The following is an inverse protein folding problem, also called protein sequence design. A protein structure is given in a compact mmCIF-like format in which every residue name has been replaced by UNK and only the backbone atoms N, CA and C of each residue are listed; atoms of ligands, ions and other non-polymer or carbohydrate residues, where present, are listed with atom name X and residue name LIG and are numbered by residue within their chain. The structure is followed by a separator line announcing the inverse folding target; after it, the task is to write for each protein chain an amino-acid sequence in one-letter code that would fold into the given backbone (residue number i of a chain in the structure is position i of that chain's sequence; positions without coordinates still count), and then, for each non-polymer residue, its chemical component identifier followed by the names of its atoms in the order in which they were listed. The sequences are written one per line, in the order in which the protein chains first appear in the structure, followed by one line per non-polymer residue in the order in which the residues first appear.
data_IF_512803218809
#
_entry.id   IF_512803218809
#
_cell.length_a   1.000
_cell.length_b   1.000
_cell.length_c   1.000
_cell.angle_alpha   90.00
_cell.angle_beta   90.00
_cell.angle_gamma   90.00
#
_symmetry.space_group_name_H-M   'P 1'
#
loop_
_entity.id
_entity.type
_entity.pdbx_description
1 polymer ?
#
# COMPACT_ATOMS: atom_id res chain seq x y z
N UNK A 1 -44.05 22.07 6.98
CA UNK A 1 -43.30 21.31 6.01
C UNK A 1 -42.14 20.85 5.86
N UNK A 2 -42.16 19.23 6.81
CA UNK A 2 -41.15 18.73 7.18
C UNK A 2 -40.39 18.44 5.98
N UNK A 3 -38.87 18.65 5.52
CA UNK A 3 -38.04 17.88 4.13
C UNK A 3 -37.25 16.75 5.20
N UNK A 4 -37.72 15.62 4.58
CA UNK A 4 -37.09 14.68 5.51
C UNK A 4 -35.41 14.32 4.81
N UNK A 5 -34.89 14.06 6.25
CA UNK A 5 -33.53 13.91 5.86
C UNK A 5 -33.48 12.14 6.06
N UNK A 6 -32.91 11.09 4.65
CA UNK A 6 -33.31 9.57 4.68
C UNK A 6 -31.95 9.05 5.65
N UNK A 7 -32.19 8.59 6.35
CA UNK A 7 -30.66 8.21 7.41
C UNK A 7 -30.78 6.39 6.81
N UNK A 8 -30.45 6.11 6.37
CA UNK A 8 -30.41 4.53 6.12
C UNK A 8 -28.94 4.26 7.45
N UNK A 9 -29.53 3.84 8.61
CA UNK A 9 -28.77 2.88 9.20
C UNK A 9 -29.03 1.32 9.04
N UNK A 10 -27.62 0.87 9.06
CA UNK A 10 -27.98 -0.74 9.22
C UNK A 10 -27.03 -0.44 10.43
N UNK A 11 -27.34 -0.58 11.71
CA UNK A 11 -26.83 -1.05 12.55
C UNK A 11 -26.72 -2.92 12.85
N UNK A 12 -25.68 -3.53 12.96
CA UNK A 12 -25.27 -4.61 13.94
C UNK A 12 -24.18 -5.06 13.42
N UNK A 13 -23.25 -5.51 14.54
CA UNK A 13 -21.97 -6.88 14.44
C UNK A 13 -20.75 -6.67 13.68
N UNK A 14 -20.16 -5.85 14.09
CA UNK A 14 -18.96 -5.82 13.71
C UNK A 14 -17.59 -5.42 14.95
N UNK A 15 -18.29 -5.13 15.84
CA UNK A 15 -17.15 -4.53 17.26
C UNK A 15 -16.96 -5.23 18.40
N UNK A 16 -16.01 -6.54 18.69
CA UNK A 16 -15.41 -7.78 19.26
C UNK A 16 -15.05 -8.61 18.76
N UNK A 17 -15.45 -9.35 17.40
CA UNK A 17 -15.14 -11.04 16.97
C UNK A 17 -13.54 -10.75 16.24
N UNK A 18 -13.40 -9.78 15.97
CA UNK A 18 -12.36 -9.74 14.67
C UNK A 18 -10.66 -9.91 15.78
N UNK A 19 -10.59 -9.86 17.07
CA UNK A 19 -9.39 -10.21 17.44
C UNK A 19 -9.57 -11.75 18.15
N UNK A 20 -10.82 -12.56 18.51
CA UNK A 20 -10.45 -13.94 18.64
C UNK A 20 -10.56 -14.71 17.86
N UNK A 21 -11.07 -14.46 16.30
CA UNK A 21 -10.97 -15.13 14.79
C UNK A 21 -9.14 -14.93 14.45
N UNK A 22 -8.31 -13.93 14.47
CA UNK A 22 -7.35 -13.50 14.30
C UNK A 22 -6.11 -14.36 15.28
N UNK A 23 -6.76 -14.52 16.79
CA UNK A 23 -6.09 -15.35 17.62
C UNK A 23 -6.23 -16.49 17.27
N UNK A 24 -7.31 -17.56 17.18
CA UNK A 24 -7.44 -18.73 16.86
C UNK A 24 -6.98 -19.10 15.33
N UNK A 25 -6.75 -18.35 14.82
CA UNK A 25 -5.61 -18.65 13.35
C UNK A 25 -4.19 -18.85 14.10
N UNK A 26 -4.00 -18.25 14.43
CA UNK A 26 -2.43 -18.05 15.09
C UNK A 26 -2.12 -19.14 15.63
N UNK A 27 -2.69 -20.54 16.53
CA UNK A 27 -2.61 -21.29 17.01
C UNK A 27 -2.44 -22.68 15.79
N UNK A 28 -3.05 -22.47 14.54
CA UNK A 28 -3.39 -23.96 13.67
C UNK A 28 -2.41 -23.64 12.43
N UNK A 29 -1.49 -22.67 12.47
CA UNK A 29 -0.54 -22.58 11.36
C UNK A 29 0.64 -23.47 11.42
N UNK A 30 1.10 -23.77 13.06
CA UNK A 30 2.26 -24.42 13.09
C UNK A 30 2.54 -25.90 12.12
N UNK A 31 1.61 -26.49 11.48
CA UNK A 31 0.88 -27.90 11.23
C UNK A 31 1.29 -27.77 9.81
N UNK A 32 1.60 -26.40 9.15
CA UNK A 32 1.61 -26.34 7.75
C UNK A 32 2.39 -26.58 7.00
N UNK A 33 3.23 -27.28 7.57
CA UNK A 33 4.72 -27.62 6.60
C UNK A 33 4.13 -28.64 5.47
N UNK A 34 3.33 -27.82 4.27
CA UNK A 34 3.41 -28.28 3.34
C UNK A 34 2.89 -27.53 1.73
N UNK A 35 4.07 -27.70 1.16
CA UNK A 35 4.38 -26.83 -0.49
C UNK A 35 3.37 -25.65 -0.55
N UNK A 36 5.00 -24.41 -0.37
CA UNK A 36 4.26 -22.95 -0.58
C UNK A 36 4.83 -23.26 -2.12
N UNK A 37 3.55 -23.18 -3.21
CA UNK A 37 4.19 -23.41 -4.60
C UNK A 37 3.29 -22.76 -5.27
N UNK A 38 1.72 -22.44 -5.18
CA UNK A 38 0.40 -21.86 -5.85
C UNK A 38 0.82 -20.32 -5.34
N UNK A 39 0.34 -19.42 -6.48
CA UNK A 39 -0.35 -18.16 -6.77
C UNK A 39 -0.96 -17.68 -5.04
N UNK A 40 -1.96 -18.58 -4.55
CA UNK A 40 -2.80 -18.46 -3.53
C UNK A 40 -1.51 -18.43 -2.27
N UNK A 41 -1.42 -19.89 -1.91
CA UNK A 41 -0.55 -19.75 -0.85
C UNK A 41 0.70 -18.46 -0.72
N UNK A 42 1.13 -18.31 -1.82
CA UNK A 42 2.17 -16.79 -1.98
C UNK A 42 1.49 -16.02 -1.11
N UNK A 43 0.29 -15.24 -2.09
CA UNK A 43 -0.48 -14.41 -1.65
C UNK A 43 -0.63 -14.64 0.38
N UNK A 44 -0.93 -15.28 0.55
CA UNK A 44 -1.43 -16.03 1.59
C UNK A 44 -0.54 -15.79 3.06
N UNK A 45 0.85 -16.28 2.62
CA UNK A 45 2.16 -16.20 3.34
C UNK A 45 2.30 -14.84 3.51
N UNK A 46 2.70 -13.80 2.29
CA UNK A 46 2.63 -12.39 2.23
C UNK A 46 1.71 -11.69 3.22
N UNK A 47 0.50 -11.95 2.92
CA UNK A 47 -0.39 -10.89 3.71
C UNK A 47 -0.29 -10.91 5.61
N UNK A 48 -0.14 -12.97 5.91
CA UNK A 48 -0.20 -13.04 6.71
C UNK A 48 1.60 -12.16 7.65
N UNK A 49 2.28 -12.90 6.95
CA UNK A 49 3.54 -11.77 7.09
C UNK A 49 3.83 -10.19 7.03
N UNK A 50 2.51 -9.67 6.46
CA UNK A 50 2.74 -8.54 6.75
C UNK A 50 1.57 -8.27 7.99
N UNK A 51 0.60 -8.96 8.25
CA UNK A 51 0.06 -8.91 9.48
C UNK A 51 0.84 -9.07 10.94
N UNK A 52 1.87 -9.59 10.91
CA UNK A 52 2.91 -9.94 12.08
C UNK A 52 3.80 -8.21 12.22
N UNK A 53 4.30 -8.11 10.65
CA UNK A 53 4.81 -6.88 10.76
C UNK A 53 3.82 -5.83 11.23
N UNK A 54 2.21 -5.49 11.03
CA UNK A 54 1.78 -4.64 11.27
C UNK A 54 1.40 -5.12 13.85
N UNK A 55 1.62 -6.18 14.08
CA UNK A 55 2.07 -6.88 15.04
C UNK A 55 3.23 -5.83 15.86
N UNK A 56 4.18 -6.32 14.84
CA UNK A 56 5.38 -5.80 15.81
C UNK A 56 5.57 -4.23 15.55
N UNK A 57 5.21 -3.28 15.06
CA UNK A 57 4.86 -1.89 14.65
C UNK A 57 4.56 -1.74 15.79
N UNK A 58 2.98 -1.85 16.29
CA UNK A 58 1.68 -1.89 17.20
C UNK A 58 2.70 -1.95 18.47
N UNK A 59 3.64 -2.88 18.96
CA UNK A 59 4.13 -3.08 19.87
C UNK A 59 5.16 -2.62 20.68
N UNK A 60 6.07 -2.13 19.49
CA UNK A 60 7.18 -1.20 19.17
C UNK A 60 6.68 0.46 19.79
N UNK A 61 5.87 0.65 19.17
CA UNK A 61 4.83 1.85 19.11
C UNK A 61 4.23 2.11 20.65
N UNK A 62 3.92 0.97 21.55
CA UNK A 62 3.15 0.98 22.66
C UNK A 62 4.47 0.41 24.05
N UNK A 63 5.79 0.43 23.26
CA UNK A 63 7.23 0.48 24.05
C UNK A 63 7.31 -0.73 24.99
N UNK A 64 6.15 -1.90 23.91
CA UNK A 64 5.94 -3.18 24.32
C UNK A 64 7.73 -4.05 23.98
N UNK A 65 7.93 -5.17 24.72
CA UNK A 65 8.74 -6.10 23.91
C UNK A 65 8.67 -6.47 22.72
N UNK A 66 9.42 -6.54 21.36
CA UNK A 66 9.00 -7.89 20.43
C UNK A 66 9.25 -8.96 20.55
N UNK A 67 8.13 -9.99 20.45
CA UNK A 67 8.45 -11.17 20.54
C UNK A 67 8.93 -12.16 19.69
N UNK A 68 9.80 -12.95 20.10
CA UNK A 68 10.46 -14.16 19.24
C UNK A 68 9.83 -14.62 18.07
N UNK A 69 9.26 -15.23 18.66
CA UNK A 69 7.70 -15.81 18.07
C UNK A 69 7.65 -15.01 16.32
N UNK A 70 7.62 -13.79 16.80
CA UNK A 70 6.89 -13.00 15.44
C UNK A 70 8.03 -12.64 14.73
N UNK A 71 9.29 -12.30 15.38
CA UNK A 71 10.80 -12.30 14.04
C UNK A 71 10.63 -13.65 13.38
N UNK A 72 10.63 -15.05 14.33
CA UNK A 72 10.85 -16.54 13.68
C UNK A 72 9.89 -16.34 12.32
N UNK A 73 8.49 -16.21 12.46
CA UNK A 73 7.41 -16.11 11.43
C UNK A 73 8.08 -15.27 10.20
N UNK A 74 8.87 -13.78 10.83
CA UNK A 74 9.29 -13.27 9.83
C UNK A 74 10.49 -14.14 9.23
N UNK A 75 11.59 -14.80 9.46
CA UNK A 75 12.49 -15.37 9.26
C UNK A 75 11.85 -16.74 8.41
N UNK A 76 10.99 -17.29 8.93
CA UNK A 76 10.58 -18.37 8.34
C UNK A 76 9.81 -18.39 6.36
N UNK A 77 9.03 -16.74 6.59
CA UNK A 77 8.66 -16.33 5.04
C UNK A 77 9.69 -15.89 4.19
N UNK A 78 11.09 -15.19 5.28
CA UNK A 78 11.86 -15.25 4.14
C UNK A 78 12.72 -16.44 3.88
N UNK A 79 12.72 -17.32 4.68
CA UNK A 79 13.51 -18.46 4.00
C UNK A 79 12.77 -19.32 2.99
N UNK A 80 11.09 -19.37 2.87
CA UNK A 80 10.54 -19.51 1.88
C UNK A 80 11.03 -19.06 0.89
N UNK A 81 11.02 -17.91 0.70
CA UNK A 81 11.48 -16.63 -0.83
C UNK A 81 12.49 -16.96 -0.81
N UNK A 82 13.31 -17.76 -0.38
CA UNK A 82 14.98 -17.91 -0.88
C UNK A 82 15.32 -19.75 -0.83
N UNK A 83 13.78 -20.21 -1.21
CA UNK A 83 14.15 -21.63 -1.17
C UNK A 83 14.51 -22.06 -3.29
N UNK A 84 14.37 -23.61 -3.17
CA UNK A 84 14.99 -23.84 -4.39
C UNK A 84 14.05 -23.38 -5.26
N UNK A 85 12.99 -23.00 -5.20
CA UNK A 85 11.95 -22.08 -6.33
C UNK A 85 12.49 -20.61 -6.89
N UNK A 86 13.64 -20.18 -5.84
CA UNK A 86 13.50 -19.07 -6.60
C UNK A 86 15.02 -19.36 -7.25
N UNK A 87 15.14 -18.44 -7.92
CA UNK A 87 16.36 -18.00 -8.87
C UNK A 87 16.65 -16.84 -9.09
N UNK A 88 17.44 -15.94 -9.07
CA UNK A 88 17.52 -14.58 -9.23
C UNK A 88 16.33 -13.96 -8.74
N UNK A 89 15.69 -13.81 -7.86
CA UNK A 89 14.87 -13.28 -7.36
C UNK A 89 13.59 -13.75 -8.01
N UNK A 90 13.82 -14.47 -9.06
CA UNK A 90 12.44 -15.12 -9.81
C UNK A 90 11.69 -16.15 -8.62
N UNK A 91 10.55 -16.23 -8.59
CA UNK A 91 10.08 -17.51 -7.83
C UNK A 91 9.24 -17.92 -8.85
N UNK A 92 9.21 -19.34 -8.98
CA UNK A 92 8.51 -19.62 -9.80
C UNK A 92 7.46 -20.79 -9.28
N UNK A 93 6.20 -20.22 -9.83
CA UNK A 93 4.93 -20.71 -9.06
C UNK A 93 3.69 -21.31 -9.74
N UNK A 94 3.06 -22.30 -9.22
CA UNK A 94 2.33 -23.02 -10.07
C UNK A 94 0.44 -22.46 -9.85
N UNK A 95 0.50 -21.89 -11.40
CA UNK A 95 -0.79 -21.43 -11.58
C UNK A 95 -1.91 -22.65 -12.54
N UNK A 96 -2.84 -22.60 -12.45
CA UNK A 96 -3.86 -23.26 -13.19
C UNK A 96 -3.58 -23.57 -14.89
N UNK A 97 -3.40 -22.79 -15.36
CA UNK A 97 -2.55 -22.92 -16.75
C UNK A 97 -1.23 -23.56 -17.03
N UNK A 98 -0.27 -23.69 -15.92
CA UNK A 98 0.83 -23.62 -16.14
C UNK A 98 1.88 -22.69 -14.91
N UNK A 99 2.93 -23.10 -15.25
CA UNK A 99 4.05 -22.12 -14.09
C UNK A 99 4.11 -20.72 -14.32
N UNK A 100 4.21 -19.96 -13.65
CA UNK A 100 4.10 -18.23 -14.01
C UNK A 100 5.04 -18.13 -12.83
N UNK A 101 6.01 -17.07 -13.35
CA UNK A 101 6.93 -16.76 -12.68
C UNK A 101 7.00 -14.78 -12.20
N UNK A 102 7.47 -15.02 -10.83
CA UNK A 102 7.45 -13.53 -10.34
C UNK A 102 8.89 -13.34 -9.68
N UNK A 103 8.90 -11.67 -9.94
CA UNK A 103 10.11 -11.63 -8.96
C UNK A 103 9.46 -10.95 -8.10
N UNK A 104 10.63 -11.79 -6.38
CA UNK A 104 9.94 -11.72 -5.47
C UNK A 104 11.41 -10.64 -4.96
N UNK A 105 12.33 -9.82 -5.22
CA UNK A 105 13.56 -9.00 -4.86
C UNK A 105 12.94 -8.39 -4.01
N UNK A 106 11.87 -7.41 -4.24
CA UNK A 106 11.47 -6.29 -3.12
C UNK A 106 11.21 -7.03 -1.66
N UNK A 107 10.55 -7.97 -1.64
CA UNK A 107 10.31 -8.71 -0.58
C UNK A 107 11.27 -9.17 0.05
N UNK A 108 11.66 -9.95 -0.68
CA UNK A 108 12.98 -10.58 -0.26
C UNK A 108 14.01 -9.59 0.62
N UNK A 109 14.50 -8.06 -0.27
CA UNK A 109 15.22 -7.42 0.16
C UNK A 109 14.15 -6.63 1.38
N UNK A 110 12.80 -6.48 1.58
CA UNK A 110 12.51 -5.68 2.64
C UNK A 110 12.44 -6.86 3.91
N UNK A 111 12.33 -8.20 3.57
CA UNK A 111 12.71 -9.15 4.86
C UNK A 111 13.82 -9.13 5.35
N UNK A 112 14.53 -9.40 4.70
CA UNK A 112 16.20 -9.05 4.89
C UNK A 112 16.49 -7.63 6.01
N UNK A 113 16.11 -6.40 5.25
CA UNK A 113 16.55 -5.15 6.23
C UNK A 113 15.47 -5.60 7.30
N UNK A 114 14.35 -6.07 7.37
CA UNK A 114 13.61 -6.43 8.97
C UNK A 114 14.56 -6.90 9.91
N UNK A 115 14.50 -8.32 9.01
CA UNK A 115 15.37 -9.33 10.11
C UNK A 115 16.44 -8.45 10.45
N UNK A 116 17.35 -8.27 9.83
CA UNK A 116 18.38 -7.31 10.63
C UNK A 116 18.71 -6.28 11.77
N UNK A 117 17.42 -5.45 11.13
CA UNK A 117 16.71 -4.52 12.14
C UNK A 117 16.80 -5.05 13.58
N UNK A 118 15.63 -6.19 13.25
CA UNK A 118 14.86 -6.74 14.63
C UNK A 118 15.72 -7.93 15.61
N UNK A 119 16.92 -8.37 14.93
CA UNK A 119 18.19 -9.01 15.20
C UNK A 119 18.88 -7.96 16.48
N UNK A 120 18.82 -7.13 15.95
CA UNK A 120 19.78 -5.73 16.42
C UNK A 120 19.22 -5.30 17.80
N UNK A 121 17.94 -5.20 17.45
CA UNK A 121 16.54 -4.34 18.62
C UNK A 121 16.75 -5.45 19.38
N UNK A 122 15.79 -6.50 19.28
CA UNK A 122 16.04 -7.80 20.17
C UNK A 122 17.34 -8.26 20.95
N UNK A 123 18.57 -7.74 20.59
CA UNK A 123 19.59 -8.23 21.54
C UNK A 123 19.85 -6.70 22.66
N UNK A 124 19.12 -5.54 22.00
CA UNK A 124 19.33 -4.30 22.96
C UNK A 124 18.11 -4.27 24.04
N UNK A 125 16.82 -4.98 23.59
CA UNK A 125 14.90 -4.14 23.94
C UNK A 125 15.36 -4.99 25.86
N UNK A 126 16.58 -5.68 25.86
CA UNK A 126 16.41 -5.77 27.73
C UNK A 126 17.03 -4.24 28.30
N UNK A 127 17.68 -3.29 27.35
CA UNK A 127 17.31 -2.01 28.37
C UNK A 127 15.97 -0.88 28.36
N UNK A 128 15.41 -1.44 27.97
CA UNK A 128 13.83 -0.92 26.84
C UNK A 128 13.94 -0.85 25.50
N UNK A 129 12.59 -0.54 25.28
CA UNK A 129 12.37 -0.58 23.90
C UNK A 129 12.91 0.79 23.19
N UNK A 130 12.31 2.06 24.41
CA UNK A 130 12.91 3.34 23.48
C UNK A 130 14.21 3.02 23.62
N UNK A 131 15.45 2.95 24.72
CA UNK A 131 17.09 2.90 24.25
C UNK A 131 17.25 2.40 23.58
N UNK A 132 16.73 0.86 23.22
CA UNK A 132 17.46 0.27 21.85
C UNK A 132 16.70 0.49 20.38
N UNK A 133 15.82 1.21 20.21
CA UNK A 133 15.50 2.44 19.13
C UNK A 133 16.66 3.38 18.89
N UNK A 134 17.22 3.75 20.28
CA UNK A 134 18.39 4.84 19.58
C UNK A 134 19.50 3.97 19.39
N UNK A 135 19.79 3.02 19.57
CA UNK A 135 21.17 2.35 19.98
C UNK A 135 21.21 1.35 18.37
N UNK A 136 19.83 1.05 18.04
CA UNK A 136 20.39 0.70 16.39
C UNK A 136 20.80 1.32 15.65
N UNK A 137 21.98 1.07 14.59
CA UNK A 137 22.71 1.56 13.94
C UNK A 137 21.72 1.11 12.35
N UNK A 138 20.84 1.94 11.92
CA UNK A 138 20.25 1.53 11.27
C UNK A 138 20.58 2.21 9.73
N UNK A 139 21.35 3.09 9.67
CA UNK A 139 22.17 3.63 8.49
C UNK A 139 22.96 2.49 7.99
N UNK A 140 23.81 1.52 8.97
CA UNK A 140 25.12 0.70 8.03
C UNK A 140 24.12 -0.98 8.30
N UNK A 141 22.69 -0.95 8.22
CA UNK A 141 21.87 -1.91 7.21
C UNK A 141 21.16 -1.42 6.21
N UNK A 142 20.95 0.08 6.30
CA UNK A 142 20.22 0.11 4.56
C UNK A 142 21.22 1.00 3.84
N UNK A 143 22.64 1.35 4.00
CA UNK A 143 23.31 1.92 3.27
C UNK A 143 24.13 0.28 2.06
N UNK A 144 24.03 -0.62 2.32
CA UNK A 144 24.24 -1.60 1.33
C UNK A 144 23.61 -1.67 0.26
N UNK A 145 22.40 -1.32 0.52
CA UNK A 145 21.45 -1.63 -0.51
C UNK A 145 21.20 -0.75 -1.69
N UNK A 146 21.93 0.48 -1.30
CA UNK A 146 21.93 1.76 -1.96
C UNK A 146 22.48 1.55 -3.82
N UNK A 147 21.74 1.64 -4.55
CA UNK A 147 22.19 1.53 -6.02
C UNK A 147 23.31 1.76 -6.66
N UNK A 148 24.12 3.25 -6.55
CA UNK A 148 25.19 3.41 -6.88
C UNK A 148 26.37 2.67 -5.65
N UNK A 149 25.98 3.53 -4.23
CA UNK A 149 27.55 2.95 -3.41
C UNK A 149 26.92 3.34 -2.41
N UNK A 150 27.77 3.26 -0.83
CA UNK A 150 27.11 2.61 0.35
C UNK A 150 27.88 4.34 0.76
N UNK A 151 28.85 4.86 0.05
CA UNK A 151 29.57 6.08 0.13
C UNK A 151 28.54 7.76 -0.43
N UNK A 152 27.99 6.91 -1.89
CA UNK A 152 26.90 8.39 -2.42
C UNK A 152 25.71 8.01 -1.28
N UNK A 153 25.10 7.13 -0.55
CA UNK A 153 24.04 6.69 0.17
C UNK A 153 24.14 7.90 1.66
N UNK A 154 25.66 7.83 2.00
CA UNK A 154 26.29 8.31 3.24
C UNK A 154 25.84 10.03 2.79
N UNK A 155 26.29 10.29 1.83
CA UNK A 155 26.54 11.68 0.86
C UNK A 155 24.42 12.05 1.36
N UNK A 156 24.46 11.45 0.15
CA UNK A 156 22.39 11.72 0.41
C UNK A 156 21.66 11.79 1.75
N UNK A 157 22.22 11.17 2.50
CA UNK A 157 21.77 11.02 3.80
C UNK A 157 21.60 12.11 4.33
N UNK A 158 23.22 13.07 4.57
CA UNK A 158 23.52 14.08 5.06
C UNK A 158 22.76 15.38 4.66
N UNK A 159 22.85 15.26 3.73
CA UNK A 159 21.62 16.02 2.95
C UNK A 159 20.58 16.34 3.36
N UNK A 160 19.92 15.16 2.87
CA UNK A 160 18.93 15.23 3.51
C UNK A 160 18.28 15.50 4.80
N UNK A 161 19.09 15.04 5.91
CA UNK A 161 18.89 15.24 7.64
C UNK A 161 19.49 16.76 7.50
N UNK A 162 20.14 17.63 7.16
CA UNK A 162 20.34 18.80 6.42
C UNK A 162 19.01 19.42 5.92
N UNK A 163 18.18 18.85 5.07
CA UNK A 163 17.17 19.42 4.78
C UNK A 163 16.26 19.31 6.13
N UNK A 164 15.80 18.13 5.96
CA UNK A 164 14.36 18.03 7.10
C UNK A 164 14.94 18.49 8.92
N UNK A 165 16.46 19.20 9.03
CA UNK A 165 16.27 19.94 10.30
C UNK A 165 16.14 21.60 10.28
N UNK A 166 15.80 21.69 8.94
CA UNK A 166 15.40 23.28 8.64
C UNK A 166 13.72 22.76 8.49
N UNK A 167 13.35 21.59 7.55
CA UNK A 167 11.55 21.72 7.28
C UNK A 167 10.95 21.13 8.96
N UNK A 168 11.78 20.84 10.03
CA UNK A 168 11.21 20.35 11.68
C UNK A 168 11.14 21.98 12.22
N UNK A 169 11.35 22.89 12.04
CA UNK A 169 11.41 24.16 12.63
C UNK A 169 10.40 24.48 12.84
N UNK A 170 9.08 24.55 14.20
CA UNK A 170 7.95 25.14 13.96
C UNK A 170 7.97 26.73 13.41
N UNK A 171 6.72 27.10 13.33
CA UNK A 171 6.34 28.96 13.35
C UNK A 171 5.56 29.21 13.42
N UNK A 172 5.74 30.57 14.11
CA UNK A 172 4.21 31.24 14.62
C UNK A 172 3.20 31.35 13.57
N UNK A 173 1.95 31.05 14.01
CA UNK A 173 0.47 31.56 12.90
C UNK A 173 0.72 33.18 13.54
N UNK A 174 -0.70 33.40 12.93
CA UNK A 174 -1.38 34.62 13.19
C UNK A 174 -1.75 35.18 14.68
N UNK A 175 -1.76 34.17 15.64
CA UNK A 175 -2.09 34.42 16.79
C UNK A 175 -0.39 34.11 18.10
N UNK A 176 0.49 33.74 16.85
CA UNK A 176 1.96 33.55 17.95
C UNK A 176 2.02 32.25 18.61
N UNK A 177 1.22 31.56 18.08
CA UNK A 177 1.15 29.92 18.63
C UNK A 177 2.64 28.98 17.72
N UNK A 178 3.25 28.46 17.77
CA UNK A 178 4.17 27.57 17.14
C UNK A 178 3.29 26.57 16.25
N UNK A 179 3.12 26.44 15.18
CA UNK A 179 2.27 25.43 14.18
C UNK A 179 3.57 24.94 14.06
N UNK A 180 3.38 23.20 13.93
CA UNK A 180 4.34 22.03 13.43
C UNK A 180 4.39 22.29 12.21
N UNK A 181 4.93 21.84 11.04
CA UNK A 181 4.83 22.13 9.58
C UNK A 181 3.86 20.83 9.04
N UNK A 182 3.59 20.59 7.36
CA UNK A 182 2.91 19.41 7.20
C UNK A 182 3.66 18.87 5.94
N UNK A 183 3.56 17.11 6.48
CA UNK A 183 4.06 16.65 5.47
C UNK A 183 3.10 16.10 3.92
N UNK A 184 3.35 15.99 3.02
CA UNK A 184 2.80 15.21 2.15
C UNK A 184 3.46 14.17 1.76
N UNK A 185 3.43 13.27 1.03
CA UNK A 185 3.85 12.04 0.18
C UNK A 185 3.68 11.43 -0.48
N UNK A 186 3.87 10.99 -1.86
CA UNK A 186 3.61 9.74 -2.59
C UNK A 186 3.80 8.59 -1.30
N UNK A 187 3.55 7.27 -2.29
CA UNK A 187 4.43 5.97 -1.71
C UNK A 187 5.37 5.45 -2.71
N UNK A 188 4.59 4.80 -3.86
CA UNK A 188 5.51 3.71 -4.61
C UNK A 188 6.71 4.23 -5.52
N UNK A 189 8.01 4.24 -5.10
CA UNK A 189 9.14 5.19 -5.32
C UNK A 189 9.34 5.93 -4.19
N UNK A 190 8.51 6.35 -3.39
CA UNK A 190 8.82 7.17 -2.20
C UNK A 190 9.41 7.43 -1.33
N UNK A 191 8.17 6.70 -0.63
CA UNK A 191 8.47 5.93 0.73
C UNK A 191 8.62 4.56 0.82
N UNK A 192 8.68 3.94 -0.11
CA UNK A 192 8.67 2.67 -0.34
C UNK A 192 8.96 1.96 -1.37
N UNK A 193 10.29 1.85 -1.71
CA UNK A 193 11.03 1.11 -2.90
C UNK A 193 9.49 0.49 -4.06
N UNK A 194 10.51 0.49 -5.14
CA UNK A 194 9.03 -0.24 -5.98
C UNK A 194 9.19 -1.52 -6.51
N UNK A 195 7.96 -2.40 -6.15
CA UNK A 195 7.72 -3.32 -6.25
C UNK A 195 7.43 -3.91 -7.62
N UNK A 196 7.64 -5.62 -7.90
CA UNK A 196 6.79 -5.91 -9.23
C UNK A 196 5.56 -6.09 -9.44
N UNK A 197 4.95 -6.49 -7.97
CA UNK A 197 3.46 -6.40 -8.40
C UNK A 197 2.82 -5.51 -6.84
N UNK A 198 2.16 -4.82 -7.10
CA UNK A 198 1.39 -3.77 -6.44
C UNK A 198 0.74 -5.06 -4.83
N UNK A 199 0.30 -5.91 -5.51
CA UNK A 199 -0.11 -6.88 -4.18
C UNK A 199 0.56 -7.27 -3.26
N UNK A 200 2.02 -7.44 -3.63
CA UNK A 200 3.10 -8.00 -2.66
C UNK A 200 3.69 -6.79 -2.33
N UNK A 201 3.75 -4.90 -2.79
CA UNK A 201 4.23 -4.10 -2.59
C UNK A 201 4.19 -3.31 -0.87
N UNK A 202 4.85 -4.70 -0.24
CA UNK A 202 4.38 -4.51 1.61
C UNK A 202 5.51 -3.83 1.88
N UNK A 203 5.29 -2.51 2.99
CA UNK A 203 6.25 -2.12 3.74
C UNK A 203 7.14 -2.71 4.73
N UNK A 204 7.97 -2.38 4.47
CA UNK A 204 9.05 -2.97 6.21
C UNK A 204 8.47 -2.34 7.32
N UNK A 205 8.98 -2.91 8.30
CA UNK A 205 8.84 -2.34 9.85
C UNK A 205 9.48 -0.91 9.91
N UNK A 206 11.21 -1.41 9.29
CA UNK A 206 11.86 0.01 9.92
C UNK A 206 11.23 1.21 9.33
N UNK A 207 10.67 1.35 8.31
CA UNK A 207 10.12 2.36 7.32
C UNK A 207 8.90 2.79 8.11
N UNK A 208 7.78 2.03 8.35
CA UNK A 208 6.67 2.30 8.95
C UNK A 208 7.14 2.94 10.47
N UNK A 209 7.90 2.68 11.49
CA UNK A 209 8.24 3.10 12.57
C UNK A 209 9.08 4.68 12.56
N UNK A 210 9.97 4.91 11.28
CA UNK A 210 10.43 5.96 10.57
C UNK A 210 9.83 6.62 10.73
N UNK A 211 8.39 6.45 9.59
CA UNK A 211 7.65 7.44 9.23
C UNK A 211 6.45 7.88 10.29
N UNK A 212 6.07 7.06 11.28
CA UNK A 212 5.15 7.01 12.35
C UNK A 212 5.79 8.11 13.23
N UNK A 213 7.01 7.85 13.65
CA UNK A 213 7.47 8.98 14.87
C UNK A 213 7.49 9.89 14.78
N UNK A 214 8.34 10.10 12.98
CA UNK A 214 8.33 11.73 12.15
C UNK A 214 7.43 12.54 12.27
N UNK A 215 5.93 11.60 11.55
CA UNK A 215 4.80 12.17 11.85
C UNK A 215 4.49 12.62 13.06
N UNK A 216 4.43 11.95 13.68
CA UNK A 216 3.89 12.22 15.27
C UNK A 216 4.78 13.09 16.18
N UNK A 217 6.36 13.75 15.56
CA UNK A 217 7.06 14.42 16.46
C UNK A 217 6.55 15.63 16.03
N UNK A 218 7.22 15.81 14.58
CA UNK A 218 7.84 16.54 13.77
C UNK A 218 6.76 17.25 13.00
N UNK A 219 5.13 17.08 12.47
CA UNK A 219 4.26 17.06 11.61
C UNK A 219 2.88 17.14 12.48
N UNK A 220 1.88 18.72 12.11
CA UNK A 220 0.54 18.29 12.37
C UNK A 220 -0.58 17.67 11.79
N UNK A 221 0.12 17.71 10.23
CA UNK A 221 -0.43 16.72 9.41
C UNK A 221 0.68 15.81 8.18
N UNK A 222 0.40 14.56 8.03
CA UNK A 222 1.23 13.66 7.50
C UNK A 222 0.48 13.04 6.32
N UNK A 223 0.18 13.33 5.37
CA UNK A 223 -0.72 12.93 4.36
C UNK A 223 0.33 11.86 3.14
N UNK A 224 -0.68 10.82 3.19
CA UNK A 224 -0.39 9.75 1.77
C UNK A 224 -0.86 9.63 0.79
N UNK A 225 -0.63 9.86 -0.52
CA UNK A 225 -1.41 10.09 -1.71
C UNK A 225 -0.49 8.71 -2.13
N UNK A 226 -1.81 7.98 -2.90
CA UNK A 226 -1.12 6.62 -3.61
C UNK A 226 -2.05 6.61 -4.84
N UNK A 227 -1.82 5.86 -5.84
CA UNK A 227 -2.98 5.83 -7.33
C UNK A 227 -3.10 4.37 -6.83
N UNK A 228 -3.14 3.57 -6.27
CA UNK A 228 -4.27 2.39 -5.86
C UNK A 228 -5.10 3.04 -5.13
N UNK A 229 -5.76 1.78 -5.05
CA UNK A 229 -7.04 1.79 -3.49
C UNK A 229 -6.90 1.85 -2.30
N UNK A 230 -7.66 2.22 -1.32
CA UNK A 230 -7.42 2.02 0.09
C UNK A 230 -7.80 0.54 0.78
N UNK A 231 -8.30 -0.08 -0.41
CA UNK A 231 -8.24 -1.75 0.50
C UNK A 231 -8.27 -2.51 -0.83
N UNK A 232 -8.51 -4.09 -0.96
CA UNK A 232 -8.92 -5.08 -1.58
C UNK A 232 -8.16 -5.13 -2.63
N UNK A 233 -6.69 -5.67 -2.97
CA UNK A 233 -5.53 -5.03 -1.78
C UNK A 233 -5.27 -3.66 -2.14
N UNK A 234 -5.20 -2.74 -1.07
CA UNK A 234 -5.19 -1.55 -1.66
C UNK A 234 -3.81 -0.91 -0.38
N UNK A 235 -3.66 0.37 -0.37
CA UNK A 235 -2.43 0.87 0.77
C UNK A 235 -2.70 0.55 1.81
N UNK A 236 -3.76 0.50 2.34
CA UNK A 236 -4.21 -0.17 4.07
C UNK A 236 -3.88 -1.41 4.59
N UNK A 237 -3.69 -2.40 3.52
CA UNK A 237 -3.34 -3.83 3.75
C UNK A 237 -2.24 -4.16 3.33
N UNK A 238 -1.48 -2.80 2.87
CA UNK A 238 0.42 -2.75 2.44
C UNK A 238 1.11 -2.36 3.20
N UNK A 239 0.42 -1.36 4.28
CA UNK A 239 1.31 -0.49 5.00
C UNK A 239 1.17 -1.73 6.41
N UNK A 240 2.70 -1.37 7.07
CA UNK A 240 2.26 -1.56 8.44
C UNK A 240 2.63 -0.94 9.71
N UNK A 241 2.04 0.30 8.68
CA UNK A 241 1.38 1.64 9.66
C UNK A 241 0.42 1.62 10.59
N UNK A 242 0.33 2.07 11.62
CA UNK A 242 -1.17 1.90 12.52
C UNK A 242 -1.86 2.83 11.58
N UNK A 243 -2.90 2.17 10.98
CA UNK A 243 -4.05 3.03 10.05
C UNK A 243 -4.69 4.03 10.66
N UNK A 244 -5.20 3.83 11.66
CA UNK A 244 -5.97 5.66 12.85
C UNK A 244 -4.71 5.98 13.52
N UNK A 245 -3.72 6.20 12.67
CA UNK A 245 -2.41 6.91 13.52
C UNK A 245 -2.11 8.11 12.93
N UNK A 246 -0.84 8.90 13.30
CA UNK A 246 -0.69 10.14 13.20
C UNK A 246 -0.02 10.44 11.17
N UNK A 247 -0.47 9.41 10.61
CA UNK A 247 -0.17 9.23 8.95
C UNK A 247 -1.72 9.09 8.74
N UNK A 248 -2.25 10.05 7.59
CA UNK A 248 -3.21 10.00 6.91
C UNK A 248 -3.16 9.10 5.37
N UNK A 249 -4.21 8.04 5.39
CA UNK A 249 -4.07 7.48 3.75
C UNK A 249 -5.11 7.81 2.88
N UNK A 250 -4.40 8.11 1.76
CA UNK A 250 -5.64 8.10 0.82
C UNK A 250 -5.17 7.31 -0.70
N UNK A 251 -6.27 6.50 -0.87
CA UNK A 251 -6.34 6.14 -2.73
C UNK A 251 -6.88 6.62 -3.78
N UNK A 252 -6.63 6.50 -4.47
CA UNK A 252 -6.82 6.81 -5.86
C UNK A 252 -6.86 8.38 -6.37
N UNK A 253 -5.64 8.63 -6.18
CA UNK A 253 -5.18 10.18 -6.39
C UNK A 253 -5.94 11.13 -5.65
N UNK A 254 -5.96 10.40 -4.09
CA UNK A 254 -6.76 11.61 -2.67
C UNK A 254 -8.46 11.58 -3.52
N UNK A 255 -8.81 10.96 -4.27
CA UNK A 255 -10.63 10.82 -3.85
C UNK A 255 -10.96 9.74 -3.49
N UNK A 256 -10.14 8.87 -2.50
CA UNK A 256 -10.84 8.41 -1.24
C UNK A 256 -9.46 8.76 0.04
N UNK A 257 -10.41 8.45 0.99
CA UNK A 257 -9.10 8.95 2.22
C UNK A 257 -9.76 7.92 3.64
N UNK A 258 -8.61 7.93 4.24
CA UNK A 258 -9.21 6.83 5.75
C UNK A 258 -8.98 8.02 6.92
N UNK A 259 -10.03 8.28 7.28
CA UNK A 259 -10.66 9.54 8.37
C UNK A 259 -10.91 8.99 9.38
N UNK A 260 -10.30 8.97 10.68
CA UNK A 260 -10.95 8.46 11.75
C UNK A 260 -11.76 7.42 12.07
N UNK A 261 -11.16 6.50 11.40
CA UNK A 261 -12.06 4.96 11.38
C UNK A 261 -12.82 4.75 10.18
N UNK A 262 -12.65 5.82 9.07
CA UNK A 262 -14.17 5.76 8.46
C UNK A 262 -13.75 6.37 6.73
N UNK A 263 -14.23 5.53 5.80
CA UNK A 263 -13.65 5.46 4.72
C UNK A 263 -14.55 6.78 4.03
N UNK A 264 -13.81 7.84 3.55
CA UNK A 264 -14.67 9.16 2.82
C UNK A 264 -14.22 9.11 1.63
N UNK A 265 -14.90 9.54 0.97
CA UNK A 265 -15.02 9.58 -0.85
C UNK A 265 -15.44 10.69 -1.26
N UNK A 266 -14.50 10.91 -2.38
CA UNK A 266 -15.03 12.59 -3.04
C UNK A 266 -15.25 12.04 -4.94
N UNK A 267 -16.34 11.64 -4.93
CA UNK A 267 -17.17 11.65 -6.25
C UNK A 267 -17.47 12.59 -7.04
N UNK A 268 -16.72 13.79 -7.17
CA UNK A 268 -16.98 14.93 -7.83
C UNK A 268 -16.70 14.60 -9.66
N UNK A 269 -17.79 14.87 -10.12
CA UNK A 269 -17.87 14.32 -11.53
C UNK A 269 -18.49 12.77 -12.03
N UNK A 270 -18.03 11.96 -10.86
CA UNK A 270 -18.78 10.59 -11.27
C UNK A 270 -20.31 10.33 -11.44
N UNK A 271 -21.18 10.34 -12.32
CA UNK A 271 -22.27 9.72 -12.24
C UNK A 271 -22.48 8.43 -11.20
N UNK A 272 -23.62 8.15 -10.41
CA UNK A 272 -24.42 7.02 -10.04
C UNK A 272 -24.01 5.76 -10.63
N UNK A 273 -24.52 5.98 -11.80
CA UNK A 273 -24.64 4.97 -12.68
C UNK A 273 -23.35 4.34 -13.25
N UNK A 274 -22.31 5.39 -13.47
CA UNK A 274 -20.70 4.83 -13.26
C UNK A 274 -20.34 4.31 -12.61
N UNK A 275 -20.66 4.43 -11.14
CA UNK A 275 -20.17 3.71 -9.98
C UNK A 275 -20.15 2.50 -10.07
N UNK A 276 -21.89 2.24 -9.80
CA UNK A 276 -22.34 0.93 -10.04
C UNK A 276 -21.77 0.08 -11.09
N UNK A 277 -21.93 0.66 -12.54
CA UNK A 277 -21.11 0.09 -13.42
C UNK A 277 -19.81 -0.48 -13.19
N UNK A 278 -19.08 0.39 -12.70
CA UNK A 278 -18.18 -0.15 -12.34
C UNK A 278 -17.66 -0.85 -11.20
N UNK A 279 -18.49 -1.13 -10.51
CA UNK A 279 -18.89 -1.97 -9.04
C UNK A 279 -19.58 -3.62 -9.62
N UNK A 280 -20.24 -3.25 -10.48
CA UNK A 280 -20.58 -4.74 -11.36
C UNK A 280 -19.65 -5.61 -11.94
N UNK A 281 -18.53 -4.22 -12.88
CA UNK A 281 -17.58 -5.08 -13.78
C UNK A 281 -16.51 -5.43 -12.52
N UNK A 282 -16.10 -4.95 -11.42
CA UNK A 282 -14.73 -5.33 -10.78
C UNK A 282 -16.03 -6.52 -9.46
N UNK A 283 -17.22 -7.12 -9.86
CA UNK A 283 -17.51 -8.66 -9.53
C UNK A 283 -17.38 -9.58 -9.98
N UNK A 284 -17.53 -8.87 -11.24
CA UNK A 284 -17.20 -9.85 -12.88
C UNK A 284 -15.74 -10.40 -12.74
N UNK A 285 -14.67 -9.20 -12.42
CA UNK A 285 -13.87 -9.67 -12.28
C UNK A 285 -13.40 -10.49 -11.25
N UNK A 286 -13.48 -10.31 -9.84
CA UNK A 286 -13.27 -10.97 -9.13
C UNK A 286 -14.12 -12.68 -9.11
N UNK A 287 -14.70 -12.63 -9.69
CA UNK A 287 -15.30 -14.36 -9.88
C UNK A 287 -14.05 -14.98 -11.37
N UNK A 288 -13.77 -13.79 -12.27
CA UNK A 288 -12.65 -14.22 -13.45
C UNK A 288 -11.43 -14.89 -12.61
N UNK A 289 -11.01 -14.08 -11.31
CA UNK A 289 -9.70 -14.24 -10.82
C UNK A 289 -9.92 -15.38 -9.86
N UNK A 290 -10.54 -15.56 -9.09
CA UNK A 290 -11.03 -16.36 -8.60
C UNK A 290 -10.25 -17.91 -7.77
N UNK A 291 -10.89 -18.19 -9.33
CA UNK A 291 -10.55 -19.97 -9.53
C UNK A 291 -10.68 -19.98 -11.39
N UNK A 292 -9.54 -20.16 -12.03
CA UNK A 292 -9.42 -20.82 -13.19
C UNK A 292 -8.38 -20.32 -14.18
N UNK A 293 -7.81 -20.07 -15.37
CA UNK A 293 -6.89 -19.93 -16.29
C UNK A 293 -6.45 -18.12 -16.03
N UNK A 294 -7.26 -17.42 -15.58
CA UNK A 294 -6.33 -15.96 -15.16
C UNK A 294 -6.18 -15.32 -13.46
N UNK A 295 -6.29 -16.65 -12.75
CA UNK A 295 -6.04 -16.27 -11.58
C UNK A 295 -4.87 -15.47 -11.20
N UNK A 296 -3.12 -16.21 -11.98
CA UNK A 296 -2.23 -15.44 -11.88
C UNK A 296 -2.62 -13.85 -12.16
N UNK A 297 -3.70 -13.29 -12.80
CA UNK A 297 -3.60 -11.82 -13.44
C UNK A 297 -3.85 -10.82 -12.15
N UNK A 298 -4.73 -11.30 -11.25
CA UNK A 298 -4.37 -10.65 -9.69
C UNK A 298 -2.89 -10.20 -9.29
N UNK A 299 -1.97 -11.20 -9.57
CA UNK A 299 -0.23 -10.67 -9.41
C UNK A 299 1.03 -9.68 -10.77
N UNK A 300 -0.34 -9.83 -11.89
CA UNK A 300 0.29 -8.82 -12.58
C UNK A 300 0.75 -7.85 -12.47
N UNK A 301 1.96 -6.85 -12.45
CA UNK A 301 2.08 -5.87 -12.31
C UNK A 301 0.85 -5.35 -11.49
N UNK A 302 0.01 -4.22 -11.72
CA UNK A 302 -1.12 -3.72 -10.81
C UNK A 302 -2.13 -4.60 -10.38
N UNK A 303 -2.14 -6.11 -10.60
CA UNK A 303 -2.90 -6.81 -10.15
C UNK A 303 -4.06 -6.28 -10.72
N UNK A 304 -5.82 -6.22 -10.14
CA UNK A 304 -7.09 -5.75 -10.60
C UNK A 304 -7.03 -4.48 -9.44
N UNK A 305 -7.39 -3.20 -9.90
CA UNK A 305 -7.36 -2.07 -8.44
C UNK A 305 -8.48 -0.97 -9.20
N UNK A 306 -9.73 -1.43 -7.71
CA UNK A 306 -10.99 -0.89 -7.80
C UNK A 306 -10.59 0.53 -7.57
N UNK A 307 -10.09 1.77 -8.35
CA UNK A 307 -10.26 3.32 -8.11
C UNK A 307 -11.48 4.10 -8.04
N UNK A 308 -11.52 4.79 -7.87
CA UNK A 308 -12.77 5.21 -7.38
C UNK A 308 -13.61 5.51 -9.12
N UNK A 309 -12.64 6.03 -9.53
CA UNK A 309 -13.20 6.52 -11.26
C UNK A 309 -12.96 5.34 -12.34
N UNK A 310 -12.37 4.27 -11.74
CA UNK A 310 -11.70 3.15 -12.60
C UNK A 310 -11.70 2.37 -12.24
N UNK A 311 -11.53 1.22 -13.15
CA UNK A 311 -10.81 -0.31 -12.58
C UNK A 311 -9.40 -0.03 -13.35
N UNK A 312 -8.18 -0.43 -12.86
CA UNK A 312 -6.63 -0.66 -13.68
C UNK A 312 -6.34 -1.79 -13.46
N UNK A 313 -6.28 -2.44 -14.66
CA UNK A 313 -5.93 -3.87 -14.29
C UNK A 313 -4.30 -4.38 -15.46
N UNK A 314 -3.81 -4.66 -14.52
CA UNK A 314 -2.86 -5.50 -15.15
C UNK A 314 -2.67 -6.63 -16.02
N UNK A 315 -2.14 -6.33 -17.30
CA UNK A 315 -1.96 -6.97 -18.53
C UNK A 315 -0.68 -7.86 -18.86
N UNK A 316 0.50 -7.28 -17.96
CA UNK A 316 2.00 -7.96 -18.69
C UNK A 316 2.38 -7.56 -17.18
N UNK A 317 3.81 -8.11 -16.90
CA UNK A 317 4.78 -7.98 -16.22
C UNK A 317 5.81 -6.52 -16.92
N UNK A 318 6.50 -5.85 -16.15
CA UNK A 318 7.96 -5.27 -16.85
C UNK A 318 8.84 -6.69 -17.49
N UNK A 319 8.92 -7.72 -16.90
CA UNK A 319 10.01 -8.64 -17.11
C UNK A 319 9.21 -9.36 -18.41
N UNK A 320 7.94 -9.05 -18.74
CA UNK A 320 7.35 -9.95 -19.63
C UNK A 320 7.10 -11.33 -19.62
N UNK A 321 6.79 -11.27 -18.37
CA UNK A 321 6.16 -13.24 -17.90
C UNK A 321 5.14 -13.80 -17.91
N UNK A 322 4.10 -12.82 -18.99
CA UNK A 322 2.53 -13.51 -19.45
C UNK A 322 2.81 -13.90 -20.93
N UNK A 323 2.35 -15.18 -21.32
CA UNK A 323 2.38 -15.44 -22.89
C UNK A 323 1.66 -14.08 -23.32
N UNK A 324 1.78 -13.76 -24.94
CA UNK A 324 0.98 -12.70 -25.34
C UNK A 324 -0.25 -13.22 -25.75
N UNK A 325 -0.66 -14.54 -26.12
CA UNK A 325 -1.86 -15.36 -26.70
C UNK A 325 -2.36 -15.28 -25.55
N UNK A 326 -2.18 -15.36 -24.41
CA UNK A 326 -2.79 -15.31 -22.87
C UNK A 326 -3.35 -13.97 -22.28
N UNK A 327 -2.41 -12.85 -22.38
CA UNK A 327 -2.97 -11.47 -22.01
C UNK A 327 -3.56 -11.17 -23.09
N UNK A 328 -3.69 -11.61 -24.02
CA UNK A 328 -4.59 -11.04 -25.36
C UNK A 328 -6.15 -11.73 -25.16
N UNK A 329 -6.32 -13.07 -24.83
CA UNK A 329 -7.58 -13.47 -23.98
C UNK A 329 -7.68 -13.12 -23.03
N UNK A 330 -7.21 -12.61 -22.25
CA UNK A 330 -7.35 -11.91 -21.12
C UNK A 330 -8.39 -10.86 -21.04
N UNK A 331 -7.46 -10.07 -21.64
CA UNK A 331 -8.13 -8.21 -22.67
C UNK A 331 -9.47 -8.77 -22.98
N UNK A 332 -9.34 -9.49 -23.79
CA UNK A 332 -10.73 -10.25 -24.51
C UNK A 332 -11.72 -10.10 -23.17
N UNK A 333 -11.70 -11.61 -22.50
CA UNK A 333 -12.55 -11.71 -21.69
C UNK A 333 -13.03 -10.60 -20.81
N UNK A 334 -11.92 -9.25 -20.32
CA UNK A 334 -12.26 -8.00 -19.83
C UNK A 334 -13.19 -7.16 -20.94
N UNK A 335 -13.47 -7.58 -21.78
CA UNK A 335 -13.84 -6.42 -22.92
C UNK A 335 -15.31 -7.31 -22.91
N UNK A 336 -15.57 -8.77 -22.84
CA UNK A 336 -16.72 -9.15 -22.72
C UNK A 336 -17.69 -9.28 -21.64
N UNK A 337 -16.97 -9.07 -20.41
CA UNK A 337 -17.33 -8.56 -18.84
C UNK A 337 -17.69 -7.27 -19.23
N UNK A 338 -17.11 -6.45 -19.19
CA UNK A 338 -17.54 -5.00 -19.86
C UNK A 338 -19.02 -4.68 -20.46
N UNK A 339 -18.78 -5.53 -21.69
CA UNK A 339 -19.84 -5.17 -22.22
C UNK A 339 -21.12 -6.22 -21.58
N UNK A 340 -21.58 -7.40 -20.67
CA UNK A 340 -22.40 -7.71 -19.73
C UNK A 340 -23.12 -6.54 -19.11
N UNK A 341 -21.89 -6.31 -18.56
CA UNK A 341 -22.34 -4.89 -17.68
C UNK A 341 -23.21 -3.55 -18.52
N UNK A 342 -22.76 -2.91 -19.70
CA UNK A 342 -22.81 -1.91 -20.27
C UNK A 342 -22.32 -2.30 -22.00
N UNK A 343 -23.91 -2.78 -22.26
CA UNK A 343 -23.44 -3.58 -23.62
C UNK A 343 -23.96 -2.72 -24.94
N UNK A 344 -24.41 -1.14 -24.22
CA UNK A 344 -23.69 -0.10 -25.43
C UNK A 344 -22.91 0.88 -25.23
N UNK A 345 -21.77 0.97 -24.81
CA UNK A 345 -21.11 1.42 -24.20
C UNK A 345 -21.08 2.63 -24.16
N UNK A 346 -22.14 3.31 -23.48
CA UNK A 346 -22.73 4.71 -22.71
C UNK A 346 -22.54 5.22 -21.74
N UNK A 347 -21.51 4.38 -20.72
CA UNK A 347 -21.02 4.71 -18.98
C UNK A 347 -19.53 4.40 -19.27
N UNK A 348 -19.19 3.42 -19.37
CA UNK A 348 -17.85 2.55 -19.30
C UNK A 348 -17.18 2.81 -21.13
N UNK A 349 -16.01 3.03 -20.45
CA UNK A 349 -14.78 2.92 -21.82
C UNK A 349 -13.55 1.81 -21.39
N UNK A 350 -13.35 1.35 -22.06
CA UNK A 350 -12.03 0.48 -22.00
C UNK A 350 -10.76 1.40 -23.05
N UNK A 351 -9.93 2.05 -22.23
CA UNK A 351 -8.51 2.38 -22.40
C UNK A 351 -7.56 1.24 -22.40
N UNK A 352 -6.65 1.14 -23.70
CA UNK A 352 -5.44 0.64 -23.19
C UNK A 352 -4.52 1.51 -23.12
N UNK A 353 -4.10 1.48 -21.73
CA UNK A 353 -3.49 2.50 -21.62
C UNK A 353 -1.86 2.92 -21.37
N UNK A 354 -1.58 0.87 -21.26
CA UNK A 354 -0.18 0.82 -21.81
C UNK A 354 0.03 -0.45 -21.95
N UNK A 355 1.22 -1.00 -22.46
CA UNK A 355 1.55 -2.54 -22.47
C UNK A 355 1.85 -3.35 -21.67
N UNK A 356 1.70 -2.78 -20.14
CA UNK A 356 1.45 -3.61 -18.96
C UNK A 356 0.32 -3.59 -18.65
N UNK A 357 -0.33 -2.54 -18.18
CA UNK A 357 -2.14 -2.36 -18.04
C UNK A 357 -3.13 -1.70 -19.36
N UNK A 358 -4.38 -1.98 -18.46
CA UNK A 358 -5.22 -1.43 -19.33
C UNK A 358 -6.41 -0.78 -18.01
N UNK A 359 -7.00 -0.04 -18.71
CA UNK A 359 -8.33 0.66 -17.83
C UNK A 359 -9.82 1.10 -18.35
N UNK A 360 -10.54 0.14 -17.19
CA UNK A 360 -11.66 0.79 -17.54
C UNK A 360 -12.70 1.69 -16.50
N UNK A 361 -12.83 2.94 -17.80
CA UNK A 361 -13.10 4.37 -17.00
C UNK A 361 -14.39 5.13 -17.05
N UNK A 362 -14.84 5.60 -16.66
CA UNK A 362 -16.11 6.39 -16.50
C UNK A 362 -16.36 6.95 -17.44
N UNK A 363 -16.93 7.36 -18.31
CA UNK A 363 -17.64 8.54 -19.50
C UNK A 363 -17.80 9.94 -18.21
N UNK A 364 -16.80 10.84 -18.42
CA UNK A 364 -16.65 12.13 -17.44
C UNK A 364 -16.61 13.20 -17.90
N UNK A 365 -17.56 13.54 -17.93
CA UNK A 365 -17.28 15.09 -18.14
C UNK A 365 -16.81 16.81 -17.36
N UNK A 366 -16.62 16.45 -16.52
CA UNK A 366 -15.71 16.94 -15.40
C UNK A 366 -13.92 16.89 -15.10
N UNK A 367 -14.31 18.13 -14.57
CA UNK A 367 -12.33 18.59 -14.35
C UNK A 367 -11.27 17.14 -14.55
N UNK A 368 -10.08 16.98 -14.97
CA UNK A 368 -9.43 15.51 -14.48
C UNK A 368 -8.94 16.10 -13.06
N UNK A 369 -9.09 14.85 -12.37
CA UNK A 369 -8.36 15.17 -11.23
C UNK A 369 -7.03 14.59 -11.11
N UNK A 370 -6.72 14.98 -9.96
CA UNK A 370 -5.11 14.89 -9.73
C UNK A 370 -4.39 14.80 -8.53
N UNK A 371 -2.86 14.62 -8.12
CA UNK A 371 -3.32 14.39 -6.52
C UNK A 371 -3.31 16.19 -5.79
N UNK A 372 -3.19 16.63 -6.31
CA UNK A 372 -3.33 18.23 -6.29
C UNK A 372 -4.72 18.83 -5.41
N UNK A 373 -5.73 17.89 -6.21
CA UNK A 373 -7.28 17.84 -5.98
C UNK A 373 -7.40 17.14 -4.89
N UNK A 374 -6.88 15.92 -4.59
CA UNK A 374 -6.64 15.33 -2.96
C UNK A 374 -6.29 15.70 -1.82
N UNK A 375 -5.00 16.74 -2.36
CA UNK A 375 -4.62 17.88 -1.21
C UNK A 375 -5.71 18.75 -1.06
N UNK A 376 -6.03 19.48 -1.97
CA UNK A 376 -6.91 20.70 -1.93
C UNK A 376 -8.01 20.16 -1.04
N UNK A 377 -8.62 19.16 -1.30
CA UNK A 377 -9.73 18.56 -0.69
C UNK A 377 -9.61 17.74 0.96
N UNK A 378 -7.96 17.62 1.46
CA UNK A 378 -8.06 16.84 2.51
C UNK A 378 -7.62 18.27 3.23
N UNK A 379 -7.20 18.77 3.17
CA UNK A 379 -6.80 20.85 3.96
C UNK A 379 -8.28 20.74 4.40
N UNK A 380 -9.05 21.20 3.48
CA UNK A 380 -10.34 21.38 3.74
C UNK A 380 -10.97 20.57 4.41
N UNK A 381 -10.91 20.00 4.68
CA UNK A 381 -11.96 18.47 4.93
C UNK A 381 -11.27 18.65 6.74
N UNK A 382 -10.23 18.45 6.69
CA UNK A 382 -9.64 18.70 8.38
C UNK A 382 -9.17 20.01 8.72
N UNK A 383 -9.92 21.34 8.04
CA UNK A 383 -9.54 22.65 8.36
C UNK A 383 -8.45 22.92 8.46
N UNK A 384 -7.17 22.52 7.97
CA UNK A 384 -5.96 22.99 7.58
C UNK A 384 -5.87 24.21 6.95
N UNK A 385 -4.32 24.64 6.86
CA UNK A 385 -4.18 25.41 5.73
C UNK A 385 -2.51 25.58 5.69
N UNK A 386 -2.56 24.79 3.72
CA UNK A 386 -1.14 25.03 2.91
C UNK A 386 0.09 26.74 3.62
N UNK A 387 -1.30 27.44 3.59
CA UNK A 387 -0.29 29.08 3.76
C UNK A 387 0.72 28.59 5.18
N UNK A 388 0.13 28.54 6.19
CA UNK A 388 1.10 27.88 7.71
C UNK A 388 2.06 27.03 7.38
N UNK A 389 3.33 28.11 8.25
CA UNK A 389 4.45 26.77 8.12
C UNK A 389 5.56 26.23 6.66
N UNK A 390 6.17 25.73 6.83
CA UNK A 390 6.69 24.75 6.16
C UNK A 390 6.01 23.84 5.33
N UNK A 391 5.90 23.44 4.34
CA UNK A 391 4.93 22.33 3.70
C UNK A 391 6.31 21.15 3.05
N UNK A 392 6.60 20.26 3.56
CA UNK A 392 7.18 19.13 3.05
C UNK A 392 6.42 18.17 2.19
N UNK A 393 7.14 18.44 0.98
CA UNK A 393 6.52 17.54 -0.22
C UNK A 393 7.20 16.47 -0.64
N UNK A 394 7.19 15.05 -0.98
CA UNK A 394 7.90 14.11 -1.69
C UNK A 394 7.52 13.44 -2.76
N UNK A 395 7.62 13.11 -3.90
CA UNK A 395 7.35 12.35 -5.16
C UNK A 395 8.64 12.22 -5.36
N UNK A 396 8.31 11.03 -6.64
CA UNK A 396 9.24 10.34 -7.54
C UNK A 396 8.66 10.81 -9.16
N UNK A 397 7.50 10.59 -9.21
CA UNK A 397 6.59 10.64 -10.70
C UNK A 397 6.68 12.27 -11.12
N UNK A 398 6.76 12.69 -12.51
CA UNK A 398 5.63 13.87 -12.57
C UNK A 398 4.41 14.09 -12.15
N UNK A 399 3.49 12.63 -11.50
CA UNK A 399 2.24 12.79 -11.06
C UNK A 399 2.08 13.25 -9.75
N UNK A 400 2.89 14.04 -9.32
CA UNK A 400 3.64 14.23 -8.17
C UNK A 400 3.60 15.83 -8.01
N UNK A 401 4.29 16.32 -8.85
CA UNK A 401 4.63 17.85 -9.31
C UNK A 401 2.89 18.72 -8.84
N UNK A 402 1.79 18.75 -9.34
CA UNK A 402 0.60 19.21 -8.89
C UNK A 402 0.33 19.22 -7.42
N UNK A 403 1.20 18.53 -6.61
CA UNK A 403 1.10 18.43 -5.18
C UNK A 403 2.11 19.54 -4.98
#
# INVERSE_FOLDING_TARGET
MTVGVVSQQRVDDFGNSLTNEEEQRFDSLLEMALQHNTVEEFKTIMYHMQAVRRRIVASILASEPVQREWVDLLRHTYNVLNDNNTNNFQREMIATTGNFSVNVKDEIIGLQKDLQYLESLLRLQSQGIKVALNQVDLLSILRPYHPLSPDQFKEECNNCLAFLKRFVVPVPDSNGTLVKPIMITDWDGTMKDYCSQYATNLQPIYSALGLHRFAQDWTRLTAVLTAGPLRGPGILDLTALPIDGNVVFSGSWGREWWLHGKRVVHDDGIPSEGRDALERVNDEMKTLLTSGEYSQFGLVGSGVQRKVDRLTLGVQTVCRHVQPELSNRYQDEIKERMCRVDPEHRTLHFDPSTELEVEIVVHNDGTVWNKANGVERLIKTVDESLSTGRVLICGDTSSDLPM
#
